data_IF_386285404969
#
_entry.id   IF_386285404969
#
_cell.length_a   1.000
_cell.length_b   1.000
_cell.length_c   1.000
_cell.angle_alpha   90.00
_cell.angle_beta   90.00
_cell.angle_gamma   90.00
#
_symmetry.space_group_name_H-M   'P 1'
#
loop_
_entity.id
_entity.type
_entity.pdbx_description
1 polymer ?
#
# COMPACT_ATOMS: atom_id res chain seq x y z
N UNK A 1 37.49 -20.57 -45.66
CA UNK A 1 35.78 -20.54 -45.92
C UNK A 1 35.56 -19.49 -45.30
N UNK A 2 35.31 -18.00 -45.72
CA UNK A 2 34.47 -16.97 -46.03
C UNK A 2 34.35 -16.65 -44.68
N UNK A 3 34.97 -14.86 -44.36
CA UNK A 3 34.35 -13.98 -43.59
C UNK A 3 33.48 -12.88 -43.98
N UNK A 4 32.13 -12.46 -43.33
CA UNK A 4 31.10 -11.62 -44.08
C UNK A 4 31.71 -10.55 -42.89
N UNK A 5 31.81 -9.11 -43.66
CA UNK A 5 32.11 -7.69 -43.44
C UNK A 5 31.16 -7.35 -42.58
N UNK A 6 31.12 -6.44 -41.74
CA UNK A 6 30.04 -5.00 -41.65
C UNK A 6 29.83 -3.99 -42.88
N UNK A 7 28.34 -3.54 -43.11
CA UNK A 7 28.27 -2.66 -43.68
C UNK A 7 27.20 -1.36 -42.91
N UNK A 8 27.75 -0.23 -42.39
CA UNK A 8 27.62 1.05 -42.22
C UNK A 8 26.65 1.34 -43.21
N UNK A 9 25.92 1.65 -42.65
CA UNK A 9 24.54 3.22 -43.14
C UNK A 9 24.67 4.33 -42.37
N UNK A 10 24.93 5.70 -43.00
CA UNK A 10 24.99 7.02 -42.30
C UNK A 10 24.23 7.40 -42.56
N UNK A 11 23.13 8.76 -42.05
CA UNK A 11 22.41 10.17 -42.04
C UNK A 11 21.59 10.13 -41.22
N UNK A 12 21.24 11.37 -40.66
CA UNK A 12 21.35 12.70 -40.83
C UNK A 12 21.03 13.24 -39.48
N UNK A 13 22.09 14.25 -38.46
CA UNK A 13 21.45 14.80 -37.87
C UNK A 13 20.52 16.06 -38.31
N UNK A 14 19.39 16.04 -37.00
CA UNK A 14 18.65 17.67 -37.15
C UNK A 14 18.96 17.86 -35.78
N UNK A 15 18.98 18.85 -35.32
CA UNK A 15 19.29 19.88 -33.85
C UNK A 15 18.30 20.72 -34.10
N UNK A 16 16.80 20.49 -32.69
CA UNK A 16 16.47 21.69 -32.78
C UNK A 16 16.29 21.64 -31.62
N UNK A 17 16.55 22.90 -30.93
CA UNK A 17 17.01 23.67 -29.88
C UNK A 17 15.77 24.74 -29.34
N UNK A 18 15.70 24.23 -27.72
CA UNK A 18 14.58 24.65 -27.26
C UNK A 18 13.21 24.92 -26.83
N UNK A 19 12.66 24.55 -25.83
CA UNK A 19 12.13 25.47 -24.87
C UNK A 19 12.08 24.71 -23.94
N UNK A 20 12.33 25.15 -22.51
CA UNK A 20 12.11 24.52 -20.79
C UNK A 20 10.96 25.96 -20.35
N UNK A 21 9.40 25.27 -20.60
CA UNK A 21 8.57 25.50 -19.75
C UNK A 21 8.00 24.78 -18.57
N UNK A 22 8.06 24.61 -17.42
CA UNK A 22 7.57 24.42 -16.24
C UNK A 22 5.75 24.54 -16.53
N UNK A 23 5.14 23.60 -16.56
CA UNK A 23 3.74 23.80 -15.93
C UNK A 23 3.46 22.66 -15.20
N UNK A 24 3.30 22.37 -14.14
CA UNK A 24 3.01 21.34 -13.33
C UNK A 24 1.21 22.16 -13.24
N UNK A 25 0.17 21.44 -13.97
CA UNK A 25 -0.93 21.66 -13.80
C UNK A 25 -1.59 21.10 -12.54
N UNK A 26 -1.36 22.08 -11.82
CA UNK A 26 -2.55 21.55 -10.14
C UNK A 26 -3.84 21.60 -10.73
N UNK A 27 -4.56 20.02 -10.54
CA UNK A 27 -5.41 19.71 -10.74
C UNK A 27 -6.66 20.30 -9.26
N UNK A 28 -6.98 21.75 -9.34
CA UNK A 28 -8.03 21.93 -8.47
C UNK A 28 -9.45 21.71 -8.20
N UNK A 29 -10.02 20.94 -7.96
CA UNK A 29 -11.40 19.94 -7.77
C UNK A 29 -12.09 21.55 -7.78
N UNK A 30 -13.15 22.42 -8.92
CA UNK A 30 -13.93 22.69 -8.70
C UNK A 30 -15.06 23.16 -7.37
N UNK A 31 -15.09 23.81 -6.93
CA UNK A 31 -16.04 23.70 -5.47
C UNK A 31 -17.39 23.60 -5.80
N UNK A 32 -17.82 23.51 -7.61
CA UNK A 32 -18.96 24.30 -7.59
C UNK A 32 -20.01 22.79 -8.41
N UNK A 33 -19.66 21.73 -8.05
CA UNK A 33 -20.40 20.52 -8.48
C UNK A 33 -21.29 20.23 -7.65
N UNK A 34 -22.61 20.80 -7.57
CA UNK A 34 -23.70 20.54 -7.00
C UNK A 34 -24.40 19.50 -7.98
N UNK A 35 -23.99 18.16 -7.44
CA UNK A 35 -24.63 17.03 -7.93
C UNK A 35 -26.23 16.84 -7.40
N UNK A 36 -26.82 17.55 -7.74
CA UNK A 36 -28.33 17.27 -6.84
C UNK A 36 -28.91 16.02 -7.18
N UNK A 37 -28.83 14.97 -6.39
CA UNK A 37 -30.32 13.57 -6.36
C UNK A 37 -30.67 13.53 -4.81
N UNK A 38 -32.00 13.90 -5.29
CA UNK A 38 -33.01 13.43 -4.08
C UNK A 38 -33.42 12.46 -4.30
N UNK A 39 -33.40 11.78 -3.54
CA UNK A 39 -34.06 10.47 -3.22
C UNK A 39 -34.21 10.20 -1.54
N UNK A 40 -34.81 10.68 -1.18
CA UNK A 40 -35.52 10.75 0.25
C UNK A 40 -36.37 8.97 0.58
N UNK A 41 -35.92 8.14 1.13
CA UNK A 41 -36.87 7.41 1.31
C UNK A 41 -36.40 6.54 3.18
N UNK A 42 -37.19 6.93 3.51
CA UNK A 42 -37.56 7.22 5.10
C UNK A 42 -37.97 5.93 6.23
N UNK A 43 -37.24 5.44 7.01
CA UNK A 43 -37.37 4.44 8.11
C UNK A 43 -36.92 3.12 7.65
N UNK A 44 -35.99 3.49 8.86
CA UNK A 44 -35.81 2.10 9.95
C UNK A 44 -34.94 2.27 11.50
N UNK A 45 -35.95 2.52 12.27
CA UNK A 45 -34.74 2.62 13.69
C UNK A 45 -34.77 1.61 13.99
N UNK A 46 -33.25 1.27 14.12
CA UNK A 46 -33.24 0.02 14.90
C UNK A 46 -31.56 0.57 16.07
N UNK A 47 -32.38 0.30 17.04
CA UNK A 47 -31.35 0.54 18.11
C UNK A 47 -30.62 -0.71 18.45
N UNK A 48 -28.84 -0.17 17.76
CA UNK A 48 -27.71 -1.35 18.04
C UNK A 48 -27.18 -0.76 19.40
N UNK A 49 -27.56 -0.94 20.56
CA UNK A 49 -26.70 -1.06 21.77
C UNK A 49 -25.61 -1.45 21.47
N UNK A 50 -24.54 -0.95 20.45
CA UNK A 50 -23.17 -1.26 20.36
C UNK A 50 -22.53 -0.67 22.12
N UNK A 51 -22.62 -1.74 22.81
CA UNK A 51 -21.71 -1.58 24.57
C UNK A 51 -20.22 -1.50 24.08
N UNK A 52 -19.78 -0.52 23.39
CA UNK A 52 -17.84 -0.56 23.62
C UNK A 52 -18.00 0.85 23.14
N UNK A 53 -18.09 2.13 23.52
CA UNK A 53 -18.11 3.40 23.30
C UNK A 53 -16.77 4.00 22.91
N UNK A 54 -16.47 3.55 21.82
CA UNK A 54 -14.85 3.83 21.01
C UNK A 54 -15.36 5.65 21.51
N UNK A 55 -14.76 6.26 21.71
CA UNK A 55 -14.71 7.71 21.92
C UNK A 55 -14.57 8.55 20.90
N UNK A 56 -15.58 9.02 20.35
CA UNK A 56 -15.93 9.66 19.09
C UNK A 56 -15.33 11.66 19.08
N UNK A 57 -14.01 11.18 19.51
CA UNK A 57 -13.58 12.49 19.84
C UNK A 57 -13.41 13.34 18.18
N UNK A 58 -14.18 14.60 17.96
CA UNK A 58 -13.90 15.44 16.52
C UNK A 58 -12.41 15.76 16.67
N UNK A 59 -12.29 16.45 15.23
CA UNK A 59 -11.16 16.78 14.54
C UNK A 59 -10.50 17.78 15.44
N UNK A 60 -11.33 18.86 15.84
CA UNK A 60 -11.01 19.99 16.31
C UNK A 60 -10.89 19.49 17.82
N UNK A 61 -11.29 18.52 18.51
CA UNK A 61 -10.94 18.60 19.58
C UNK A 61 -9.53 17.51 19.64
N UNK A 62 -8.95 16.61 19.29
CA UNK A 62 -7.99 16.21 18.91
C UNK A 62 -7.00 17.34 18.33
N UNK A 63 -6.81 18.41 17.68
CA UNK A 63 -6.06 19.61 17.65
C UNK A 63 -5.98 19.91 18.40
N UNK A 64 -7.31 20.53 19.45
CA UNK A 64 -7.11 21.13 20.62
C UNK A 64 -6.12 20.98 21.40
N UNK A 65 -6.12 19.12 22.09
CA UNK A 65 -5.63 18.51 22.79
C UNK A 65 -3.89 18.40 22.76
N UNK A 66 -3.74 18.44 21.28
CA UNK A 66 -2.23 18.40 19.92
C UNK A 66 -1.59 19.91 20.63
N UNK A 67 -2.56 21.14 20.25
CA UNK A 67 -2.13 22.24 20.43
C UNK A 67 -1.62 22.41 22.35
N UNK A 68 -2.09 22.23 23.27
CA UNK A 68 -2.58 22.07 24.40
C UNK A 68 -0.76 21.09 25.11
N UNK A 69 -0.64 20.39 24.63
CA UNK A 69 0.40 19.43 24.86
C UNK A 69 1.89 19.54 24.13
N UNK A 70 1.84 20.76 23.01
CA UNK A 70 2.55 21.31 22.30
C UNK A 70 3.07 22.80 23.70
N UNK A 71 1.96 23.05 24.27
CA UNK A 71 2.11 24.21 24.93
C UNK A 71 2.70 23.59 26.38
N UNK A 72 3.17 22.67 26.74
CA UNK A 72 3.50 22.07 28.24
C UNK A 72 5.02 22.13 27.56
N UNK A 73 5.42 21.33 26.25
CA UNK A 73 7.20 21.65 26.00
C UNK A 73 7.77 22.82 26.14
N UNK A 74 8.96 22.83 26.83
CA UNK A 74 9.81 23.67 27.14
C UNK A 74 10.14 24.22 25.87
N UNK A 75 10.52 25.76 25.75
CA UNK A 75 10.50 25.99 24.22
C UNK A 75 11.42 24.95 23.38
N UNK A 76 12.57 24.69 23.99
CA UNK A 76 13.85 24.43 23.59
C UNK A 76 13.87 22.66 23.80
N UNK A 77 12.51 22.09 23.96
CA UNK A 77 12.19 20.27 23.89
C UNK A 77 13.09 20.02 22.60
N UNK A 78 14.14 19.38 22.56
CA UNK A 78 14.36 18.72 22.01
C UNK A 78 14.10 17.18 21.71
N UNK A 79 13.48 16.65 20.23
CA UNK A 79 12.60 15.21 19.95
C UNK A 79 14.26 14.36 20.10
N UNK A 80 14.60 13.52 21.45
CA UNK A 80 15.23 12.57 21.06
C UNK A 80 14.68 11.35 20.27
N UNK A 81 15.55 10.83 19.30
CA UNK A 81 14.45 9.92 18.54
C UNK A 81 14.92 8.43 19.03
N UNK A 82 14.42 8.30 19.65
CA UNK A 82 15.01 6.56 20.19
C UNK A 82 15.16 5.88 19.57
N UNK A 83 16.47 5.39 19.26
CA UNK A 83 16.55 4.19 18.36
C UNK A 83 15.95 3.17 18.71
N UNK A 84 15.20 2.30 17.89
CA UNK A 84 14.88 1.41 18.61
C UNK A 84 15.68 -0.18 18.55
N UNK A 85 16.35 -0.03 17.21
CA UNK A 85 17.05 -0.97 17.13
C UNK A 85 18.82 -0.52 15.89
N UNK A 86 19.99 -0.76 16.43
CA UNK A 86 20.73 -0.75 15.14
C UNK A 86 20.85 -1.73 14.28
N UNK A 87 21.09 -0.91 13.12
CA UNK A 87 20.98 -1.18 11.75
C UNK A 87 21.58 -2.80 11.57
N UNK A 88 22.80 -2.69 12.06
CA UNK A 88 23.55 -4.61 12.60
C UNK A 88 22.88 -5.48 12.76
N UNK A 89 22.06 -5.00 13.64
CA UNK A 89 21.27 -6.04 14.33
C UNK A 89 19.69 -6.90 13.38
N UNK A 90 19.67 -5.16 12.53
CA UNK A 90 17.83 -5.36 12.15
C UNK A 90 18.47 -6.01 10.81
N UNK A 91 19.49 -5.87 10.01
CA UNK A 91 20.00 -6.91 8.77
C UNK A 91 20.27 -8.75 9.24
N UNK A 92 21.17 -8.43 10.45
CA UNK A 92 20.98 -10.09 10.98
C UNK A 92 19.55 -10.79 11.29
N UNK A 93 18.85 -9.96 11.78
CA UNK A 93 17.57 -10.42 12.17
C UNK A 93 16.67 -11.02 10.62
N UNK A 94 16.49 -10.00 10.12
CA UNK A 94 16.18 -9.58 8.40
C UNK A 94 16.57 -11.09 7.50
N UNK A 95 17.99 -11.27 7.76
CA UNK A 95 18.04 -12.30 7.02
C UNK A 95 17.69 -13.39 7.37
N UNK A 96 17.58 -13.97 8.60
CA UNK A 96 17.33 -15.23 9.22
C UNK A 96 15.95 -15.19 9.83
N UNK A 97 15.05 -14.75 9.33
CA UNK A 97 13.45 -14.61 9.25
C UNK A 97 13.13 -15.65 8.00
N UNK A 98 12.65 -16.84 8.80
CA UNK A 98 11.81 -18.00 8.10
C UNK A 98 10.56 -18.24 8.90
N UNK A 99 9.58 -18.41 7.95
CA UNK A 99 8.26 -18.58 8.27
C UNK A 99 7.45 -19.79 8.59
N UNK A 100 8.12 -20.72 7.47
CA UNK A 100 8.25 -22.31 7.67
C UNK A 100 8.97 -23.36 8.03
N UNK A 101 9.04 -24.64 8.58
CA UNK A 101 9.58 -25.62 9.03
C UNK A 101 10.48 -26.51 8.15
N UNK A 102 11.25 -27.35 7.67
CA UNK A 102 11.70 -28.03 6.76
C UNK A 102 10.82 -29.03 6.95
N UNK A 103 10.15 -29.48 7.74
CA UNK A 103 8.98 -30.75 7.87
C UNK A 103 7.89 -30.53 7.28
N UNK A 104 7.47 -29.34 6.79
CA UNK A 104 6.04 -29.04 5.88
C UNK A 104 6.32 -28.90 5.10
N UNK A 105 7.35 -29.15 4.42
CA UNK A 105 7.88 -29.30 2.33
C UNK A 105 6.47 -29.94 2.07
N UNK A 106 5.84 -29.77 1.03
CA UNK A 106 4.74 -30.21 0.53
C UNK A 106 5.46 -29.67 -0.99
N UNK A 107 5.46 -30.74 -1.81
CA UNK A 107 5.90 -30.71 -3.20
C UNK A 107 5.05 -30.08 -4.60
N UNK A 108 3.16 -30.64 -3.82
CA UNK A 108 2.21 -30.20 -4.59
C UNK A 108 1.59 -28.35 -4.60
N UNK A 109 2.24 -27.77 -3.38
CA UNK A 109 1.75 -26.33 -3.17
C UNK A 109 3.25 -25.59 -3.13
N UNK A 110 3.39 -24.79 -3.85
CA UNK A 110 4.42 -23.71 -4.80
C UNK A 110 4.54 -22.46 -3.52
N UNK A 111 3.26 -22.32 -3.01
CA UNK A 111 3.47 -21.60 -1.51
C UNK A 111 3.44 -21.88 0.04
N UNK A 112 3.63 -23.54 -0.54
CA UNK A 112 3.85 -23.75 1.34
C UNK A 112 4.34 -23.41 2.53
N UNK A 113 5.52 -22.37 2.00
CA UNK A 113 6.65 -21.92 2.52
C UNK A 113 5.65 -20.57 3.79
N UNK A 114 5.01 -20.14 3.00
CA UNK A 114 3.71 -18.78 3.98
C UNK A 114 2.33 -19.21 4.22
N UNK A 115 2.47 -20.41 3.49
CA UNK A 115 0.95 -21.20 4.17
C UNK A 115 0.29 -21.25 5.31
N UNK A 116 1.30 -21.45 6.34
CA UNK A 116 0.59 -21.43 7.77
C UNK A 116 0.25 -19.93 7.95
N UNK A 117 1.24 -19.32 7.94
CA UNK A 117 0.54 -17.48 8.32
C UNK A 117 -0.18 -16.78 7.55
N UNK A 118 -0.66 -17.12 6.39
CA UNK A 118 -1.50 -17.26 5.41
C UNK A 118 -2.95 -17.25 6.31
N UNK A 119 -2.73 -18.73 6.30
CA UNK A 119 -4.05 -19.21 7.26
C UNK A 119 -4.33 -18.42 8.84
N UNK A 120 -3.15 -18.19 9.36
CA UNK A 120 -3.18 -17.71 10.77
C UNK A 120 -3.89 -16.08 9.98
N UNK A 121 -3.40 -15.37 9.60
CA UNK A 121 -3.63 -14.43 9.43
C UNK A 121 -5.11 -14.31 8.71
N UNK A 122 -5.77 -15.14 7.61
CA UNK A 122 -7.21 -15.21 7.58
C UNK A 122 -8.25 -15.01 8.34
N UNK A 123 -7.35 -16.39 9.65
CA UNK A 123 -8.18 -16.98 10.63
C UNK A 123 -8.50 -15.47 11.80
N UNK A 124 -7.31 -14.75 12.02
CA UNK A 124 -7.32 -13.37 12.70
C UNK A 124 -8.38 -12.62 12.01
N UNK A 125 -8.49 -11.95 10.88
CA UNK A 125 -9.35 -10.95 9.93
C UNK A 125 -10.51 -11.36 9.57
N UNK A 126 -10.89 -12.77 9.61
CA UNK A 126 -12.42 -13.23 9.53
C UNK A 126 -12.98 -13.33 10.98
N UNK A 127 -12.46 -13.21 12.37
CA UNK A 127 -12.83 -13.45 13.26
C UNK A 127 -14.18 -11.73 13.85
N UNK A 128 -13.32 -10.33 13.23
CA UNK A 128 -14.12 -9.37 13.14
C UNK A 128 -15.52 -8.87 12.31
N UNK A 129 -15.41 -10.02 10.96
CA UNK A 129 -16.62 -10.28 10.69
C UNK A 129 -16.75 -9.37 9.33
N UNK A 130 -17.74 -9.35 7.91
CA UNK A 130 -17.94 -8.27 7.15
C UNK A 130 -19.32 -8.19 7.51
N UNK A 131 -19.61 -6.81 7.95
CA UNK A 131 -20.83 -6.75 8.93
C UNK A 131 -20.76 -5.61 7.59
N UNK A 132 -21.52 -6.05 6.62
CA UNK A 132 -21.82 -4.99 5.56
C UNK A 132 -22.66 -6.13 4.43
N UNK A 133 -24.06 -5.54 3.74
CA UNK A 133 -24.58 -5.54 3.03
C UNK A 133 -24.19 -5.71 1.46
N UNK A 134 -23.34 -4.98 1.30
CA UNK A 134 -22.57 -4.90 -0.13
C UNK A 134 -20.84 -5.15 0.16
N UNK A 135 -20.16 -6.34 -0.24
CA UNK A 135 -19.21 -6.87 -0.64
C UNK A 135 -18.49 -6.21 -2.02
N UNK A 136 -17.42 -5.53 -2.22
CA UNK A 136 -16.54 -5.50 -3.58
C UNK A 136 -15.39 -6.57 -3.38
N UNK A 137 -15.16 -7.04 -4.41
CA UNK A 137 -14.15 -8.37 -4.40
C UNK A 137 -13.41 -8.26 -5.63
N UNK A 138 -11.93 -7.54 -5.40
CA UNK A 138 -11.09 -6.87 -6.40
C UNK A 138 -9.41 -7.97 -6.44
N UNK A 139 -9.29 -7.94 -6.99
CA UNK A 139 -7.32 -8.43 -7.14
C UNK A 139 -6.70 -7.60 -6.76
N UNK A 140 -5.86 -8.07 -5.66
CA UNK A 140 -4.24 -6.80 -5.13
C UNK A 140 -3.76 -7.49 -5.89
N UNK A 141 -2.70 -6.44 -6.52
CA UNK A 141 -1.10 -7.11 -7.21
C UNK A 141 -0.26 -6.50 -5.87
N UNK A 142 0.82 -7.49 -5.10
CA UNK A 142 1.63 -6.80 -4.47
C UNK A 142 3.36 -7.44 -5.47
N UNK A 143 3.76 -6.16 -5.44
CA UNK A 143 5.57 -5.75 -5.97
C UNK A 143 6.35 -6.68 -5.77
N UNK A 144 6.62 -7.21 -6.35
CA UNK A 144 7.52 -8.79 -6.19
C UNK A 144 8.38 -8.83 -7.37
N UNK A 145 9.84 -8.96 -6.80
CA UNK A 145 10.70 -8.64 -7.76
C UNK A 145 11.56 -10.24 -7.70
N UNK A 146 10.94 -11.07 -6.47
CA UNK A 146 11.50 -12.12 -6.31
C UNK A 146 11.71 -13.36 -7.75
N UNK A 147 12.48 -13.97 -7.73
CA UNK A 147 12.21 -15.36 -9.02
C UNK A 147 11.66 -16.37 -8.68
N UNK A 148 9.84 -16.29 -8.23
CA UNK A 148 9.30 -17.34 -8.19
C UNK A 148 8.35 -17.31 -9.32
N UNK A 149 7.93 -19.28 -9.54
CA UNK A 149 7.03 -19.54 -10.14
C UNK A 149 5.55 -18.65 -9.80
N UNK A 150 5.61 -18.17 -8.94
CA UNK A 150 3.98 -17.65 -8.87
C UNK A 150 3.88 -15.98 -9.12
N UNK A 151 4.85 -15.61 -9.90
CA UNK A 151 4.77 -14.14 -9.98
C UNK A 151 4.04 -13.77 -11.20
N UNK A 152 3.25 -13.00 -11.20
CA UNK A 152 2.36 -12.64 -12.81
C UNK A 152 2.63 -11.45 -13.30
N UNK A 153 2.33 -11.27 -14.44
CA UNK A 153 2.59 -10.19 -14.96
C UNK A 153 1.08 -9.74 -15.74
N UNK A 154 0.55 -8.27 -15.06
CA UNK A 154 -0.60 -7.91 -15.67
C UNK A 154 -0.18 -6.60 -16.22
N UNK A 155 -0.75 -6.60 -17.53
CA UNK A 155 -1.15 -5.30 -18.35
C UNK A 155 -1.96 -4.42 -17.20
N UNK A 156 -1.86 -3.12 -17.61
CA UNK A 156 -3.03 -1.56 -17.17
C UNK A 156 -2.61 -1.60 -15.98
N UNK A 157 -2.38 -2.76 -14.72
CA UNK A 157 -1.65 -2.76 -12.98
C UNK A 157 -0.69 -1.47 -13.18
N UNK A 158 -0.42 -0.87 -11.94
CA UNK A 158 0.88 0.25 -12.05
C UNK A 158 1.93 -0.62 -11.92
N UNK A 159 1.75 -1.86 -11.10
CA UNK A 159 2.74 -2.88 -10.67
C UNK A 159 2.34 -4.03 -12.00
N UNK A 160 3.37 -4.09 -12.78
CA UNK A 160 2.97 -4.90 -13.76
C UNK A 160 3.48 -6.14 -13.29
N UNK A 161 4.54 -6.29 -12.78
CA UNK A 161 5.06 -7.78 -12.03
C UNK A 161 4.81 -7.60 -10.56
N UNK A 162 4.33 -8.61 -10.29
CA UNK A 162 4.08 -8.92 -9.09
C UNK A 162 3.18 -10.40 -8.33
N UNK A 163 2.85 -10.62 -7.30
CA UNK A 163 2.06 -11.47 -6.68
C UNK A 163 0.84 -10.97 -6.65
N UNK A 164 -0.12 -11.57 -7.63
CA UNK A 164 -1.48 -11.61 -7.48
C UNK A 164 -2.46 -12.25 -6.13
N UNK A 165 -2.99 -11.55 -5.27
CA UNK A 165 -4.40 -11.77 -4.08
C UNK A 165 -5.46 -12.01 -5.00
#
# INVERSE_FOLDING_TARGET
MMSRKRTSQSVSSDSEVETSEDDETILIPNADDSGSSDDSDSDYDADIHCNETVPRVTYQQVSKSYEADQAKLENDYEFDWIDAMPRSKFEKIKSKLKYSKAKDNNPNDKAWRDRELMKIFQKNILKFGFWRTALSVDEMMAKSYAKTSLKQFIRGKPIRFGLKF
#
